data_IF_620002191468
#
_entry.id   IF_620002191468
#
_cell.length_a   1.000
_cell.length_b   1.000
_cell.length_c   1.000
_cell.angle_alpha   90.00
_cell.angle_beta   90.00
_cell.angle_gamma   90.00
#
_symmetry.space_group_name_H-M   'P 1'
#
loop_
_entity.id
_entity.type
_entity.pdbx_description
1 polymer ?
#
# COMPACT_ATOMS: atom_id res chain seq x y z
N UNK A 1 -21.52 8.19 -7.22
CA UNK A 1 -21.55 6.92 -6.35
C UNK A 1 -19.94 8.19 -5.83
N UNK A 2 -18.89 8.27 -4.89
CA UNK A 2 -17.96 8.64 -4.61
C UNK A 2 -16.89 8.00 -3.79
N UNK A 3 -15.94 7.55 -4.96
CA UNK A 3 -15.17 6.32 -4.76
C UNK A 3 -14.19 7.63 -3.63
N UNK A 4 -13.23 6.39 -2.83
CA UNK A 4 -12.42 6.61 -2.19
C UNK A 4 -11.32 5.89 -2.37
N UNK A 5 -9.96 6.70 -1.89
CA UNK A 5 -8.99 6.00 -2.73
C UNK A 5 -8.24 5.18 -1.38
N UNK A 6 -7.83 4.73 -1.24
CA UNK A 6 -7.02 3.82 0.06
C UNK A 6 -5.98 3.68 -0.36
N UNK A 7 -4.63 4.18 0.72
CA UNK A 7 -3.17 3.76 0.34
C UNK A 7 -2.50 3.57 1.18
N UNK A 8 -2.22 2.37 1.16
CA UNK A 8 -1.21 1.73 2.18
C UNK A 8 0.36 1.07 2.03
N UNK A 9 0.85 1.70 2.76
CA UNK A 9 2.31 1.92 2.46
C UNK A 9 3.35 1.60 3.90
N UNK A 10 4.63 0.80 3.33
CA UNK A 10 5.42 0.45 4.05
C UNK A 10 6.66 -0.38 3.80
N UNK A 11 7.14 -1.06 4.28
CA UNK A 11 8.40 -1.65 4.42
C UNK A 11 8.48 -3.24 3.76
N UNK A 12 8.95 -3.73 3.40
CA UNK A 12 8.34 -5.51 3.01
C UNK A 12 8.47 -5.77 4.49
N UNK A 13 7.70 -7.00 4.60
CA UNK A 13 7.80 -7.92 5.49
C UNK A 13 6.50 -7.06 7.03
N UNK A 14 6.03 -5.67 6.65
CA UNK A 14 5.26 -5.02 7.18
C UNK A 14 4.40 -5.70 7.64
N UNK A 15 2.84 -6.31 6.60
CA UNK A 15 1.77 -6.80 6.40
C UNK A 15 0.83 -6.04 5.92
N UNK A 16 1.38 -5.08 4.69
CA UNK A 16 0.61 -3.83 3.68
C UNK A 16 -0.45 -5.21 3.03
N UNK A 17 0.08 -6.62 2.20
CA UNK A 17 -0.54 -7.15 1.64
C UNK A 17 -1.85 -7.93 1.75
N UNK A 18 -1.24 -8.50 2.94
CA UNK A 18 -2.43 -9.25 3.99
C UNK A 18 -3.71 -8.22 4.20
N UNK A 19 -3.09 -6.81 4.92
CA UNK A 19 -4.08 -5.83 5.46
C UNK A 19 -4.96 -5.22 3.96
N UNK A 20 -4.25 -5.04 3.23
CA UNK A 20 -4.83 -4.59 1.77
C UNK A 20 -6.00 -5.98 1.27
N UNK A 21 -5.47 -7.14 1.18
CA UNK A 21 -6.70 -8.22 1.19
C UNK A 21 -7.78 -7.82 1.71
N UNK A 22 -7.46 -8.51 2.92
CA UNK A 22 -8.77 -8.26 4.16
C UNK A 22 -9.81 -7.17 3.65
N UNK A 23 -9.03 -6.36 3.75
CA UNK A 23 -9.69 -4.28 3.64
C UNK A 23 -10.58 -4.81 2.58
N UNK A 24 -9.56 -5.53 0.97
CA UNK A 24 -10.83 -5.89 0.15
C UNK A 24 -12.16 -7.07 0.50
N UNK A 25 -11.52 -7.86 1.34
CA UNK A 25 -12.54 -8.75 1.23
C UNK A 25 -13.58 -8.32 2.23
N UNK A 26 -13.41 -7.37 3.34
CA UNK A 26 -14.50 -6.71 4.03
C UNK A 26 -15.53 -5.89 3.73
N UNK A 27 -14.68 -5.23 2.53
CA UNK A 27 -15.37 -4.10 1.39
C UNK A 27 -16.02 -4.46 0.11
N UNK A 28 -15.88 -5.74 0.26
CA UNK A 28 -16.77 -6.75 -1.00
C UNK A 28 -16.71 -6.56 -2.11
N UNK A 29 -17.46 -7.05 -2.96
CA UNK A 29 -17.11 -7.23 -4.23
C UNK A 29 -17.52 -5.41 -5.12
N UNK A 30 -16.41 -5.35 -6.21
CA UNK A 30 -16.25 -4.02 -6.61
C UNK A 30 -15.57 -3.14 -6.13
N UNK A 31 -14.69 -3.92 -5.02
CA UNK A 31 -13.39 -2.94 -4.47
C UNK A 31 -12.44 -3.56 -5.55
N UNK A 32 -11.80 -2.43 -6.15
CA UNK A 32 -10.41 -2.33 -6.78
C UNK A 32 -8.92 -2.74 -5.95
N UNK A 33 -8.73 -3.42 -5.70
CA UNK A 33 -7.25 -3.50 -5.39
C UNK A 33 -5.97 -3.58 -6.15
N UNK A 34 -5.05 -2.69 -6.09
CA UNK A 34 -4.10 -2.53 -6.98
C UNK A 34 -2.67 -2.75 -6.17
N UNK A 35 -2.11 -3.86 -6.30
CA UNK A 35 -0.92 -4.39 -5.31
C UNK A 35 0.28 -3.83 -6.71
N UNK A 36 1.23 -3.28 -6.17
CA UNK A 36 2.74 -2.47 -6.40
C UNK A 36 3.62 -3.86 -7.14
N UNK A 37 3.51 -5.04 -6.15
CA UNK A 37 4.34 -6.26 -6.60
C UNK A 37 3.60 -6.85 -7.49
N UNK A 38 2.35 -7.27 -7.86
CA UNK A 38 1.55 -7.76 -9.11
C UNK A 38 1.72 -7.13 -10.59
N UNK A 39 1.82 -5.77 -10.06
CA UNK A 39 1.69 -4.85 -11.51
C UNK A 39 2.79 -4.69 -11.92
N UNK A 40 4.76 -4.86 -10.98
CA UNK A 40 5.84 -4.59 -11.53
C UNK A 40 6.15 -5.88 -11.82
N UNK A 41 6.34 -6.90 -11.12
CA UNK A 41 6.76 -8.24 -11.39
C UNK A 41 6.31 -9.24 -12.02
N UNK A 42 4.57 -9.27 -11.71
CA UNK A 42 4.16 -10.50 -12.60
C UNK A 42 3.31 -9.83 -13.69
N UNK A 43 2.79 -8.72 -13.90
CA UNK A 43 2.36 -8.15 -15.21
C UNK A 43 3.15 -7.32 -16.03
N UNK A 44 4.51 -7.02 -15.55
CA UNK A 44 5.56 -6.04 -16.31
C UNK A 44 6.92 -6.81 -16.05
N UNK A 45 7.26 -7.50 -15.54
CA UNK A 45 8.36 -8.41 -14.98
C UNK A 45 9.63 -7.18 -15.26
N UNK A 46 8.88 -5.69 -14.48
CA UNK A 46 10.13 -4.91 -14.59
C UNK A 46 10.74 -4.73 -13.37
N UNK A 47 12.21 -4.18 -13.85
CA UNK A 47 13.01 -3.69 -11.93
C UNK A 47 12.49 -2.56 -11.44
N UNK A 48 12.29 -2.24 -10.04
CA UNK A 48 11.86 -1.23 -9.40
C UNK A 48 12.94 0.19 -9.04
N UNK A 49 13.00 0.87 -10.34
CA UNK A 49 14.01 2.01 -10.47
C UNK A 49 12.60 3.16 -10.81
N UNK A 50 13.88 4.44 -10.78
CA UNK A 50 13.33 5.32 -11.28
C UNK A 50 12.54 5.58 -12.81
N UNK A 51 11.52 5.78 -12.91
CA UNK A 51 10.61 5.93 -13.88
C UNK A 51 10.37 4.54 -14.36
N UNK A 52 10.17 3.51 -13.81
CA UNK A 52 9.69 2.10 -14.40
C UNK A 52 8.16 2.18 -14.82
N UNK A 53 7.76 1.78 -15.48
CA UNK A 53 6.50 1.45 -15.98
C UNK A 53 5.36 1.25 -15.33
N UNK A 54 5.51 0.26 -14.09
CA UNK A 54 4.94 0.08 -13.04
C UNK A 54 4.16 1.66 -12.62
N UNK A 55 4.76 2.42 -12.67
CA UNK A 55 4.31 3.77 -11.83
C UNK A 55 2.72 3.95 -12.43
N UNK A 56 3.46 4.74 -14.33
CA UNK A 56 2.53 4.77 -14.71
C UNK A 56 1.20 3.80 -14.72
N UNK A 57 1.31 2.58 -14.42
CA UNK A 57 0.18 1.99 -15.14
C UNK A 57 -0.45 1.81 -13.75
N UNK A 58 0.17 1.79 -12.74
CA UNK A 58 -0.48 1.92 -11.48
C UNK A 58 -1.60 3.19 -11.37
N UNK A 59 -1.09 4.11 -11.63
CA UNK A 59 -1.61 5.39 -11.97
C UNK A 59 -3.08 4.91 -12.37
N UNK A 60 -2.64 4.37 -13.76
CA UNK A 60 -3.94 4.12 -14.78
C UNK A 60 -5.07 3.39 -14.39
N UNK A 61 -4.44 2.44 -13.70
CA UNK A 61 -5.42 1.30 -13.01
C UNK A 61 -6.46 1.69 -11.97
N UNK A 62 -5.73 2.58 -11.10
CA UNK A 62 -6.63 3.68 -10.19
C UNK A 62 -7.54 4.05 -10.32
N UNK A 63 -7.41 5.23 -11.54
CA UNK A 63 -8.05 5.90 -12.15
C UNK A 63 -9.06 5.78 -12.92
N UNK A 64 -8.66 4.18 -13.70
CA UNK A 64 -9.97 3.47 -13.88
C UNK A 64 -11.07 3.25 -13.10
N UNK A 65 -10.81 2.85 -11.56
CA UNK A 65 -11.34 2.47 -10.76
C UNK A 65 -12.46 3.89 -10.13
N UNK A 66 -11.90 5.17 -10.45
CA UNK A 66 -12.65 6.36 -9.80
C UNK A 66 -14.14 6.09 -10.44
N UNK A 67 -15.26 6.60 -9.76
CA UNK A 67 -16.47 6.84 -9.86
C UNK A 67 -16.95 5.51 -10.57
N UNK A 68 -16.42 4.13 -10.47
CA UNK A 68 -16.58 2.90 -11.02
C UNK A 68 -16.60 2.11 -9.83
N UNK A 69 -15.82 1.78 -8.99
CA UNK A 69 -15.61 1.47 -7.74
C UNK A 69 -15.88 2.64 -6.60
N UNK A 70 -16.45 1.85 -5.45
CA UNK A 70 -16.82 2.37 -4.52
C UNK A 70 -15.34 2.95 -3.26
N UNK A 71 -14.65 1.87 -3.50
CA UNK A 71 -13.38 1.31 -3.11
C UNK A 71 -11.61 1.22 -4.02
N UNK A 72 -11.26 2.08 -4.26
CA UNK A 72 -9.52 2.11 -4.65
C UNK A 72 -8.74 1.87 -3.38
N UNK A 73 -8.41 0.21 -3.30
CA UNK A 73 -6.77 0.51 -2.67
C UNK A 73 -5.50 0.57 -3.73
N UNK A 74 -4.73 1.41 -3.11
CA UNK A 74 -3.25 1.13 -3.62
C UNK A 74 -2.22 0.66 -2.49
N UNK A 75 -1.83 -0.58 -2.84
CA UNK A 75 -0.40 -0.96 -1.89
C UNK A 75 0.73 -1.17 -2.20
N UNK A 76 1.78 -1.37 -1.34
CA UNK A 76 3.54 -1.04 -1.54
C UNK A 76 4.06 -0.41 -1.04
N UNK A 77 5.17 -1.47 -1.32
CA UNK A 77 6.32 -0.28 -0.59
C UNK A 77 6.15 1.08 -1.26
N UNK A 78 6.19 1.03 -2.42
CA UNK A 78 5.89 2.20 -2.93
C UNK A 78 6.89 4.15 -2.33
N UNK A 79 8.08 3.52 -3.04
CA UNK A 79 8.98 4.56 -1.79
C UNK A 79 8.47 5.82 -2.46
N UNK A 80 8.91 6.70 -1.69
CA UNK A 80 8.48 7.98 -1.88
C UNK A 80 8.91 9.10 -3.37
N UNK A 81 10.43 8.68 -2.65
CA UNK A 81 11.32 9.50 -3.99
C UNK A 81 10.71 8.98 -5.19
N UNK A 82 10.26 7.55 -5.64
CA UNK A 82 10.26 7.23 -6.76
C UNK A 82 8.44 7.72 -7.04
N UNK A 83 7.31 6.83 -6.27
CA UNK A 83 6.13 6.98 -6.37
C UNK A 83 5.41 8.35 -5.98
N UNK A 84 5.86 8.94 -5.38
CA UNK A 84 5.32 9.85 -4.65
C UNK A 84 4.81 10.99 -5.23
N UNK A 85 5.09 11.27 -6.56
CA UNK A 85 4.09 12.48 -7.36
C UNK A 85 3.54 11.53 -7.69
N UNK A 86 2.98 10.52 -8.17
CA UNK A 86 2.21 9.56 -9.37
C UNK A 86 0.93 9.67 -7.72
N UNK A 87 1.18 9.12 -6.18
CA UNK A 87 0.45 8.90 -5.32
C UNK A 87 -0.14 10.44 -4.98
N UNK A 88 0.22 11.43 -5.07
CA UNK A 88 0.10 12.79 -4.97
C UNK A 88 -0.53 13.02 -5.90
N UNK A 89 -0.60 12.98 -7.29
CA UNK A 89 -1.45 12.81 -8.36
C UNK A 89 -2.86 12.08 -8.32
N UNK A 90 -2.54 11.10 -7.92
CA UNK A 90 -4.15 9.85 -7.56
C UNK A 90 -4.82 10.96 -6.16
N UNK A 91 -3.89 11.07 -5.17
CA UNK A 91 -4.97 11.90 -4.22
C UNK A 91 -6.14 13.50 -4.69
N UNK A 92 -4.97 14.11 -5.54
CA UNK A 92 -5.57 15.37 -6.29
C UNK A 92 -7.07 14.52 -7.05
N UNK A 93 -6.92 13.47 -7.74
CA UNK A 93 -7.49 12.90 -8.87
C UNK A 93 -8.83 12.51 -8.21
N UNK A 94 -8.75 11.35 -7.06
CA UNK A 94 -10.45 11.37 -5.39
C UNK A 94 -10.20 12.42 -5.15
N UNK A 95 -10.02 13.53 -5.89
CA UNK A 95 -11.00 15.29 -4.73
C UNK A 95 -10.57 15.15 -3.42
N UNK A 96 -9.29 14.67 -3.23
CA UNK A 96 -9.13 14.55 -1.55
C UNK A 96 -9.81 13.55 -0.78
N UNK A 97 -10.80 12.90 -1.47
CA UNK A 97 -11.43 11.60 -1.01
C UNK A 97 -10.33 10.45 -0.84
N UNK A 98 -9.18 10.78 0.16
CA UNK A 98 -8.42 9.30 0.11
C UNK A 98 -7.58 9.09 1.27
N UNK A 99 -7.35 8.03 1.68
CA UNK A 99 -6.77 7.67 3.55
C UNK A 99 -5.73 7.27 3.37
N UNK A 100 -4.65 7.46 3.67
CA UNK A 100 -3.18 7.49 3.68
C UNK A 100 -2.68 6.55 4.94
N UNK A 101 -2.12 5.88 4.68
CA UNK A 101 -1.27 4.80 5.99
C UNK A 101 0.22 4.27 5.37
N UNK A 102 0.59 4.28 6.99
CA UNK A 102 2.35 3.95 6.41
C UNK A 102 2.43 3.05 7.48
N UNK A 103 2.72 1.55 7.61
CA UNK A 103 3.69 0.77 8.35
C UNK A 103 5.10 1.61 8.91
N UNK A 104 4.86 2.22 9.85
CA UNK A 104 6.04 2.67 10.62
C UNK A 104 6.83 1.68 11.59
N UNK A 105 7.30 -0.01 11.16
CA UNK A 105 7.80 -0.57 11.91
C UNK A 105 8.94 -0.83 12.12
N UNK A 106 9.74 -1.19 13.15
CA UNK A 106 11.36 -1.46 13.25
C UNK A 106 11.61 -2.50 12.66
N UNK A 107 12.76 -2.51 11.99
CA UNK A 107 13.60 -3.45 11.01
C UNK A 107 13.36 -4.89 11.71
N UNK A 108 13.54 -5.03 12.88
CA UNK A 108 13.15 -6.41 13.49
C UNK A 108 12.00 -6.98 13.13
N UNK A 109 10.71 -5.89 13.79
CA UNK A 109 9.62 -6.33 13.75
C UNK A 109 9.18 -6.99 12.19
N UNK A 110 10.02 -6.17 11.02
CA UNK A 110 9.57 -6.69 9.89
C UNK A 110 9.99 -8.10 9.49
N UNK A 111 11.35 -8.28 10.03
CA UNK A 111 11.96 -9.37 10.33
C UNK A 111 11.12 -10.51 10.53
N UNK A 112 10.37 -10.24 12.13
CA UNK A 112 9.73 -11.00 12.67
C UNK A 112 8.02 -11.83 11.45
N UNK A 113 7.97 -10.72 11.26
CA UNK A 113 6.37 -10.63 10.19
C UNK A 113 6.73 -11.16 8.93
N UNK A 114 7.69 -11.20 8.24
CA UNK A 114 8.54 -11.51 7.20
C UNK A 114 8.33 -13.10 7.10
N UNK A 115 9.05 -13.58 8.66
CA UNK A 115 9.38 -15.33 8.86
C UNK A 115 8.21 -15.98 9.14
N UNK A 116 6.91 -15.52 9.64
CA UNK A 116 6.01 -15.60 9.89
C UNK A 116 4.79 -15.84 8.69
N UNK A 117 5.19 -15.19 7.52
CA UNK A 117 4.75 -15.36 6.25
C UNK A 117 5.42 -15.87 4.96
N UNK A 118 4.34 -16.52 3.99
CA UNK A 118 4.49 -17.34 3.04
C UNK A 118 5.77 -16.78 1.91
N UNK A 119 5.56 -15.72 2.78
CA UNK A 119 7.01 -14.96 1.62
C UNK A 119 8.44 -15.24 2.07
N UNK A 120 8.58 -16.04 3.11
CA UNK A 120 9.69 -16.16 3.64
C UNK A 120 11.13 -17.23 3.12
N UNK A 121 10.26 -17.98 1.81
CA UNK A 121 10.75 -18.89 0.90
C UNK A 121 11.08 -18.07 -0.04
N UNK A 122 10.31 -16.69 -0.54
CA UNK A 122 11.34 -16.21 -1.51
C UNK A 122 11.89 -15.26 -1.66
N UNK A 123 12.14 -14.56 -0.18
CA UNK A 123 13.81 -13.93 0.08
C UNK A 123 13.93 -13.95 1.35
N UNK A 124 15.07 -13.30 1.78
CA UNK A 124 15.71 -13.50 2.90
C UNK A 124 15.60 -12.44 3.40
N UNK A 125 16.15 -12.15 5.08
CA UNK A 125 16.68 -10.95 6.20
C UNK A 125 17.91 -10.03 4.94
N UNK A 126 18.15 -10.55 4.20
CA UNK A 126 19.55 -9.76 3.75
C UNK A 126 18.92 -8.95 2.72
N UNK A 127 17.65 -9.67 1.95
CA UNK A 127 17.20 -8.79 0.95
C UNK A 127 16.24 -8.06 1.53
N UNK A 128 15.47 -8.14 2.65
CA UNK A 128 14.75 -6.95 3.66
C UNK A 128 15.81 -5.87 3.91
N UNK A 129 16.67 -5.89 4.42
CA UNK A 129 17.84 -5.35 4.93
C UNK A 129 18.08 -3.98 3.86
N UNK A 130 18.45 -5.13 2.65
CA UNK A 130 18.08 -3.74 1.53
C UNK A 130 17.70 -3.40 0.91
N UNK A 131 16.87 -3.83 0.49
CA UNK A 131 14.87 -2.54 0.65
C UNK A 131 14.50 -1.89 1.73
N UNK A 132 15.24 -2.00 2.85
CA UNK A 132 14.55 -1.06 3.87
C UNK A 132 15.25 0.84 3.88
N UNK A 133 14.28 1.15 4.41
CA UNK A 133 14.20 2.40 4.49
C UNK A 133 13.04 3.26 5.40
N UNK A 134 13.77 3.77 6.38
CA UNK A 134 13.23 4.17 7.77
C UNK A 134 12.33 5.81 7.59
N UNK A 135 11.25 5.46 7.91
CA UNK A 135 10.37 6.77 8.19
C UNK A 135 10.07 7.29 6.67
N UNK A 136 9.78 6.61 5.80
CA UNK A 136 9.28 6.68 4.18
C UNK A 136 7.92 7.86 4.24
N UNK A 137 7.43 8.37 4.68
CA UNK A 137 6.35 9.30 5.03
C UNK A 137 6.30 9.74 3.68
N UNK A 138 4.68 9.73 3.47
CA UNK A 138 4.42 10.44 2.04
C UNK A 138 4.29 12.00 2.46
N UNK A 139 4.16 12.39 3.33
CA UNK A 139 3.76 13.61 3.96
C UNK A 139 2.77 14.36 3.18
N UNK A 140 1.19 13.47 3.42
CA UNK A 140 0.78 13.96 2.52
C UNK A 140 -0.43 14.05 4.25
N UNK A 141 -1.57 15.13 4.12
CA UNK A 141 -2.41 15.51 5.18
C UNK A 141 -3.13 14.33 5.64
N UNK A 142 -3.74 13.99 7.06
CA UNK A 142 -4.52 13.03 7.40
C UNK A 142 -3.80 11.72 7.28
N UNK A 143 -2.15 11.32 7.14
CA UNK A 143 -1.92 10.17 6.70
C UNK A 143 -1.51 9.54 8.26
N UNK A 144 -1.89 8.44 8.41
CA UNK A 144 -2.38 7.92 9.51
C UNK A 144 -0.86 6.59 10.10
N UNK A 145 -0.20 6.75 10.51
CA UNK A 145 1.21 6.23 11.06
C UNK A 145 0.82 4.97 11.41
N UNK A 146 0.99 3.65 11.44
CA UNK A 146 0.84 2.58 12.24
C UNK A 146 2.01 1.38 12.84
N UNK A 147 1.81 0.96 13.73
CA UNK A 147 3.27 0.61 14.75
C UNK A 147 3.04 -0.68 15.08
N UNK A 148 4.00 -0.51 15.31
CA UNK A 148 4.36 -2.16 16.24
C UNK A 148 3.47 -2.61 16.61
N UNK A 149 3.09 -2.28 17.98
CA UNK A 149 2.02 -2.71 18.80
C UNK A 149 0.58 -2.75 18.06
N UNK A 150 0.25 -2.13 16.85
CA UNK A 150 -1.20 -2.21 16.51
C UNK A 150 -1.05 -3.95 15.91
N UNK A 151 -2.62 -4.77 15.98
CA UNK A 151 -2.50 -5.91 15.28
C UNK A 151 -2.60 -5.68 14.09
N UNK A 152 -3.28 -6.86 13.18
CA UNK A 152 -3.60 -6.63 11.97
C UNK A 152 -5.21 -6.66 12.28
N UNK A 153 -5.77 -6.97 13.18
CA UNK A 153 -7.25 -6.83 13.65
C UNK A 153 -7.22 -5.21 14.25
N UNK A 154 -6.49 -4.56 14.38
CA UNK A 154 -6.42 -3.26 15.26
C UNK A 154 -5.94 -2.24 13.96
N UNK A 155 -5.18 -2.65 13.04
CA UNK A 155 -5.74 -1.82 11.75
C UNK A 155 -6.29 -1.92 10.94
N UNK A 156 -7.08 -2.89 10.65
CA UNK A 156 -8.35 -3.12 9.30
C UNK A 156 -9.26 -2.37 10.31
N UNK A 157 -9.77 -2.71 12.02
CA UNK A 157 -10.72 -1.80 11.86
C UNK A 157 -10.94 0.08 12.17
N UNK A 158 -9.47 0.01 12.45
CA UNK A 158 -9.13 1.49 12.38
C UNK A 158 -9.14 2.15 10.70
N UNK A 159 -9.03 0.98 9.95
CA UNK A 159 -9.39 1.60 8.74
C UNK A 159 -10.77 1.59 7.88
N UNK A 160 -11.30 0.43 8.62
CA UNK A 160 -12.72 0.78 8.27
C UNK A 160 -13.87 1.52 8.86
N UNK A 161 -13.23 2.06 10.39
CA UNK A 161 -13.89 3.09 11.00
C UNK A 161 -13.92 4.38 10.50
N UNK A 162 -12.72 4.87 9.57
CA UNK A 162 -12.23 6.37 9.00
C UNK A 162 -12.88 5.96 7.69
N UNK A 163 -13.71 5.13 7.01
CA UNK A 163 -13.95 5.15 5.51
C UNK A 163 -15.49 5.05 5.99
N UNK A 164 -16.28 4.93 7.24
CA UNK A 164 -17.51 5.40 7.86
C UNK A 164 -17.86 6.68 7.85
N UNK A 165 -16.90 7.12 8.01
CA UNK A 165 -16.88 8.42 8.06
C UNK A 165 -17.19 9.74 7.09
#
# INVERSE_FOLDING_TARGET
MESKLIIIRGNSGSGKTTTAKNLQNDLGHGTLLVSQDIVRREMLKVHDRDGNLSIDLIRQIAEYGKDKCEFVIVEGILYKHRYGEMLKHLIQFFNQKAYTYYFDLSFEETVKRHNSSSKKMEFGEDALRDWWTPNDYLGVDGEKILTNDMSQSDVLKLILNQLQK
#
